data_IF_422036527230
#
_entry.id   IF_422036527230
#
_cell.length_a   1.000
_cell.length_b   1.000
_cell.length_c   1.000
_cell.angle_alpha   90.00
_cell.angle_beta   90.00
_cell.angle_gamma   90.00
#
_symmetry.space_group_name_H-M   'P 1'
#
loop_
_entity.id
_entity.type
_entity.pdbx_description
1 polymer ?
#
# COMPACT_ATOMS: atom_id res chain seq x y z
N UNK A 1 -17.62 19.65 -15.73
CA UNK A 1 -16.90 19.51 -15.02
C UNK A 1 -16.47 18.14 -14.13
N UNK A 2 -16.83 16.81 -14.28
CA UNK A 2 -16.61 15.88 -13.60
C UNK A 2 -15.49 15.70 -13.35
N UNK A 3 -15.11 16.26 -11.87
CA UNK A 3 -13.21 15.65 -11.01
C UNK A 3 -13.65 14.21 -11.26
N UNK A 4 -13.25 13.12 -12.32
CA UNK A 4 -13.25 11.68 -12.06
C UNK A 4 -11.71 11.81 -11.44
N UNK A 5 -11.70 11.11 -10.06
CA UNK A 5 -11.06 10.66 -8.91
C UNK A 5 -9.91 9.83 -9.31
N UNK A 6 -9.05 10.25 -10.50
CA UNK A 6 -7.77 9.67 -10.79
C UNK A 6 -6.85 9.38 -9.85
N UNK A 7 -6.17 8.36 -9.38
CA UNK A 7 -4.82 8.28 -8.66
C UNK A 7 -4.08 8.37 -9.69
N UNK A 8 -3.31 9.53 -10.06
CA UNK A 8 -2.54 10.01 -11.38
C UNK A 8 -1.06 9.06 -10.64
N UNK A 9 -0.63 8.32 -11.07
CA UNK A 9 0.92 7.67 -11.21
C UNK A 9 1.67 7.84 -12.41
N UNK A 10 2.78 7.93 -12.06
CA UNK A 10 4.01 7.59 -13.13
C UNK A 10 4.34 6.26 -14.04
N UNK A 11 4.21 6.40 -15.18
CA UNK A 11 4.29 5.70 -16.14
C UNK A 11 5.24 4.57 -15.57
N UNK A 12 6.55 4.90 -15.41
CA UNK A 12 7.90 4.21 -14.84
C UNK A 12 6.79 3.11 -13.55
N UNK A 13 6.27 4.16 -12.44
CA UNK A 13 5.76 3.53 -11.28
C UNK A 13 4.59 1.97 -11.68
N UNK A 14 4.11 2.30 -12.45
CA UNK A 14 3.26 1.33 -12.80
C UNK A 14 3.92 0.09 -13.65
N UNK A 15 4.68 0.36 -14.84
CA UNK A 15 5.72 -0.69 -14.99
C UNK A 15 6.47 -1.37 -14.11
N UNK A 16 6.75 -0.82 -13.19
CA UNK A 16 7.25 -1.33 -11.92
C UNK A 16 6.07 -2.47 -11.09
N UNK A 17 5.10 -1.93 -10.58
CA UNK A 17 4.04 -2.80 -10.17
C UNK A 17 3.56 -4.18 -11.27
N UNK A 18 3.79 -3.56 -12.34
CA UNK A 18 2.96 -4.67 -13.30
C UNK A 18 4.39 -5.74 -13.68
N UNK A 19 5.87 -5.47 -13.31
CA UNK A 19 6.71 -6.46 -13.22
C UNK A 19 6.60 -7.14 -11.73
N UNK A 20 6.36 -6.84 -11.18
CA UNK A 20 6.35 -7.35 -9.40
C UNK A 20 5.30 -8.50 -9.50
N UNK A 21 4.03 -7.71 -9.96
CA UNK A 21 2.98 -8.38 -9.55
C UNK A 21 2.14 -9.74 -10.66
N UNK A 22 2.73 -9.34 -12.21
CA UNK A 22 1.98 -9.98 -13.08
C UNK A 22 2.48 -11.76 -13.31
N UNK A 23 1.76 -12.48 -13.62
CA UNK A 23 2.66 -13.86 -13.05
C UNK A 23 2.81 -14.13 -12.16
N UNK A 24 2.91 -13.62 -10.88
CA UNK A 24 3.12 -13.50 -9.62
C UNK A 24 2.72 -15.03 -8.94
N UNK A 25 3.61 -16.11 -8.52
CA UNK A 25 3.77 -17.17 -7.61
C UNK A 25 4.31 -16.78 -6.67
N UNK A 26 3.47 -17.52 -5.51
CA UNK A 26 3.86 -17.74 -4.10
C UNK A 26 3.56 -19.01 -3.27
N UNK A 27 4.61 -18.89 -2.70
CA UNK A 27 4.66 -20.45 -1.51
C UNK A 27 4.57 -19.64 -0.33
N UNK A 28 3.69 -20.28 0.81
CA UNK A 28 3.63 -20.40 2.00
C UNK A 28 5.05 -21.37 2.81
N UNK A 29 5.35 -21.04 3.99
CA UNK A 29 6.88 -21.74 4.32
C UNK A 29 6.22 -21.96 5.42
N UNK A 30 5.96 -23.13 6.35
CA UNK A 30 5.30 -23.00 7.46
C UNK A 30 5.95 -24.33 8.06
N UNK A 31 6.99 -24.10 9.71
CA UNK A 31 8.00 -24.98 10.01
C UNK A 31 9.22 -25.78 9.00
N UNK A 32 8.82 -26.59 8.36
CA UNK A 32 9.15 -27.71 7.93
C UNK A 32 9.06 -28.59 6.32
N UNK A 33 7.51 -27.08 6.15
CA UNK A 33 7.02 -27.52 4.93
C UNK A 33 6.92 -26.68 3.89
N UNK A 34 6.67 -26.49 2.74
CA UNK A 34 6.61 -25.87 1.53
C UNK A 34 5.20 -26.26 1.04
N UNK A 35 4.08 -25.32 1.00
CA UNK A 35 2.73 -25.54 0.17
C UNK A 35 3.65 -25.46 -1.75
N UNK A 36 2.74 -25.94 -2.23
CA UNK A 36 2.79 -26.21 -4.03
C UNK A 36 2.67 -24.46 -4.05
N UNK A 37 3.91 -24.09 -5.34
CA UNK A 37 3.21 -22.43 -5.85
C UNK A 37 1.91 -22.22 -6.38
N UNK A 38 1.24 -21.38 -5.78
CA UNK A 38 0.18 -21.06 -6.19
C UNK A 38 0.12 -19.77 -6.62
N UNK A 39 -0.59 -18.83 -7.82
CA UNK A 39 -0.78 -17.84 -8.25
C UNK A 39 -1.55 -16.49 -8.16
N UNK A 40 -0.25 -15.67 -7.44
CA UNK A 40 -1.09 -14.64 -6.35
C UNK A 40 -1.59 -13.58 -7.37
N UNK A 41 -3.41 -13.54 -7.42
CA UNK A 41 -3.96 -12.84 -8.44
C UNK A 41 -4.41 -10.96 -7.30
N UNK A 42 -3.96 -11.55 -5.93
CA UNK A 42 -4.95 -9.93 -5.03
C UNK A 42 -3.38 -9.78 -4.17
N UNK A 43 -3.11 -8.96 -3.21
CA UNK A 43 -2.34 -8.75 -2.08
C UNK A 43 -1.19 -8.50 -2.54
N UNK A 44 0.03 -8.19 -1.61
CA UNK A 44 1.28 -8.59 -1.38
C UNK A 44 1.75 -8.84 -0.09
N UNK A 45 2.89 -9.43 -0.42
CA UNK A 45 3.87 -9.85 0.87
C UNK A 45 3.88 -9.21 1.65
N UNK A 46 3.66 -9.18 3.12
CA UNK A 46 3.34 -8.23 5.01
C UNK A 46 4.70 -8.18 4.51
N UNK A 47 6.59 -8.52 4.72
CA UNK A 47 7.78 -7.94 4.34
C UNK A 47 7.79 -7.62 3.26
N UNK A 48 7.16 -6.86 2.26
CA UNK A 48 8.02 -6.48 1.15
C UNK A 48 7.88 -4.86 1.23
N UNK A 49 8.73 -4.15 1.44
CA UNK A 49 9.37 -2.93 1.13
C UNK A 49 8.07 -1.94 0.32
N UNK A 50 7.86 -2.50 -0.83
CA UNK A 50 6.43 -2.01 -1.67
C UNK A 50 5.40 -1.86 -0.75
N UNK A 51 4.53 -3.25 -0.27
CA UNK A 51 3.64 -3.11 0.48
C UNK A 51 2.89 -1.98 1.17
N UNK A 52 3.49 -1.45 2.03
CA UNK A 52 2.71 -0.54 2.52
C UNK A 52 2.02 0.99 1.14
N UNK A 53 3.29 1.02 0.43
CA UNK A 53 2.92 1.89 -0.61
C UNK A 53 1.68 1.38 -1.66
N UNK A 54 1.63 0.30 -2.10
CA UNK A 54 0.72 -0.26 -2.57
C UNK A 54 -0.67 -0.56 -1.87
N UNK A 55 -0.78 -0.90 -0.92
CA UNK A 55 -1.97 -0.86 0.00
C UNK A 55 -2.61 0.64 0.03
N UNK A 56 -1.48 1.49 0.85
CA UNK A 56 -2.30 3.23 0.40
C UNK A 56 -2.49 3.45 -0.88
N UNK A 57 -2.18 3.23 -1.83
CA UNK A 57 -2.97 3.54 -3.39
C UNK A 57 -3.78 2.97 -3.38
N UNK A 58 -3.79 2.02 -2.87
CA UNK A 58 -5.61 1.18 -3.36
C UNK A 58 -6.55 1.70 -2.41
N UNK A 59 -6.21 1.77 -1.03
CA UNK A 59 -7.29 2.33 -0.43
C UNK A 59 -7.55 3.98 -0.70
N UNK A 60 -6.35 4.99 -1.27
CA UNK A 60 -6.75 6.40 -1.80
C UNK A 60 -7.88 6.13 -2.63
N UNK A 61 -7.65 5.03 -3.63
CA UNK A 61 -8.40 5.07 -4.83
C UNK A 61 -9.79 4.41 -4.60
N UNK A 62 -9.58 3.72 -3.58
CA UNK A 62 -11.24 3.13 -2.36
C UNK A 62 -11.92 4.36 -2.26
N UNK A 63 -11.21 4.98 -1.63
CA UNK A 63 -11.96 6.33 -0.77
C UNK A 63 -12.12 7.52 -1.93
N UNK A 64 -11.26 7.33 -2.64
CA UNK A 64 -11.91 8.14 -3.94
C UNK A 64 -13.28 8.09 -4.95
N UNK A 65 -13.08 6.60 -5.40
CA UNK A 65 -14.55 6.15 -5.63
C UNK A 65 -15.34 6.28 -4.93
N UNK A 66 -15.00 5.41 -3.31
CA UNK A 66 -16.45 5.55 -2.67
C UNK A 66 -16.68 7.13 -1.80
N UNK A 67 -16.41 8.10 -2.19
CA UNK A 67 -16.41 9.72 -1.73
C UNK A 67 -16.46 11.12 -2.81
N UNK A 68 -16.46 9.94 -3.97
CA UNK A 68 -16.75 11.29 -5.21
C UNK A 68 -17.10 11.90 -5.28
N UNK A 69 -18.55 11.98 -5.34
CA UNK A 69 -19.97 12.67 -4.89
C UNK A 69 -20.26 13.39 -3.81
N UNK A 70 -19.46 12.54 -2.76
CA UNK A 70 -19.84 13.04 -1.28
C UNK A 70 -19.16 13.88 -0.62
N UNK A 71 -19.05 15.27 -0.74
CA UNK A 71 -18.09 16.01 -0.34
C UNK A 71 -18.35 16.50 1.51
N UNK A 72 -19.25 16.02 2.22
CA UNK A 72 -19.43 16.06 3.42
C UNK A 72 -19.14 14.79 4.10
N UNK A 73 -18.86 13.54 3.82
CA UNK A 73 -18.43 12.58 4.63
C UNK A 73 -17.27 12.52 4.88
N UNK A 74 -17.16 12.55 6.13
CA UNK A 74 -15.81 12.88 7.26
C UNK A 74 -15.30 11.36 7.56
N UNK A 75 -14.36 10.67 7.57
CA UNK A 75 -14.04 9.73 8.01
C UNK A 75 -13.28 9.69 9.39
N UNK A 76 -13.90 9.68 10.57
CA UNK A 76 -13.35 9.69 11.81
C UNK A 76 -12.44 8.70 12.35
N UNK A 77 -11.40 8.49 12.32
CA UNK A 77 -10.02 7.52 12.66
C UNK A 77 -10.03 8.03 14.19
N UNK A 78 -10.60 7.18 14.85
CA UNK A 78 -9.83 6.86 16.60
C UNK A 78 -9.17 5.98 16.67
N UNK A 79 -7.63 6.91 17.07
CA UNK A 79 -6.18 6.65 17.15
C UNK A 79 -6.38 6.49 18.24
N UNK A 80 -5.40 5.23 19.37
CA UNK A 80 -4.47 5.93 20.62
C UNK A 80 -3.70 6.61 20.19
N UNK A 81 -3.84 7.85 20.74
CA UNK A 81 -1.98 8.99 20.62
C UNK A 81 -1.73 8.53 22.37
N UNK A 82 -0.56 8.20 21.95
CA UNK A 82 0.55 7.98 23.31
C UNK A 82 1.25 9.25 23.58
N UNK A 83 0.98 10.48 22.81
CA UNK A 83 1.31 11.62 22.94
C UNK A 83 2.54 11.78 21.96
N UNK A 84 3.18 10.51 21.14
CA UNK A 84 4.35 10.78 20.24
C UNK A 84 4.19 10.37 18.51
N UNK A 85 2.66 10.25 18.44
CA UNK A 85 2.51 9.44 17.20
C UNK A 85 2.93 10.63 16.05
N UNK A 86 2.95 11.56 16.07
CA UNK A 86 3.49 12.56 15.26
C UNK A 86 4.85 13.60 15.67
N UNK A 87 6.04 13.03 16.17
CA UNK A 87 6.73 13.02 16.44
C UNK A 87 7.75 13.34 14.90
N UNK A 88 7.98 14.30 14.13
CA UNK A 88 9.11 14.30 13.02
C UNK A 88 10.33 14.13 13.15
N UNK A 89 10.53 13.52 14.83
CA UNK A 89 12.18 13.60 14.85
C UNK A 89 12.27 12.29 14.75
N UNK A 90 11.52 11.16 14.76
CA UNK A 90 11.68 10.02 14.35
C UNK A 90 11.06 9.63 12.52
N UNK A 91 10.70 10.68 11.65
CA UNK A 91 11.01 10.65 10.29
C UNK A 91 12.38 11.20 10.00
N UNK A 92 13.21 11.59 11.06
CA UNK A 92 14.67 11.75 10.45
C UNK A 92 15.46 10.38 10.45
N UNK A 93 15.78 9.60 9.29
CA UNK A 93 16.26 8.32 9.13
C UNK A 93 17.81 8.85 8.95
N UNK A 94 18.79 8.93 10.32
CA UNK A 94 20.46 8.97 9.79
C UNK A 94 20.74 7.40 8.59
N UNK A 95 21.29 8.11 7.54
CA UNK A 95 21.20 6.82 6.63
C UNK A 95 22.72 6.62 7.39
N UNK A 96 23.09 5.18 7.47
CA UNK A 96 24.71 4.89 7.55
C UNK A 96 25.54 4.54 6.71
N UNK A 97 26.25 5.83 6.48
CA UNK A 97 27.08 6.14 5.30
C UNK A 97 28.18 4.92 5.63
N UNK A 98 28.66 3.90 4.96
CA UNK A 98 30.01 3.37 5.29
C UNK A 98 31.33 4.20 4.81
#
# INVERSE_FOLDING_TARGET
MAYHGEVWLPGKFISMVHQFHDNMLARVLDDEDSSNAFSVNNGVKQDCILAPTLVSMMFSAMLSGAFCDDKETSIKIRYRTDGRLFNLQRFQAKIKVE
#
